data_IF_766756397011
#
_entry.id   IF_766756397011
#
_cell.length_a   1.000
_cell.length_b   1.000
_cell.length_c   1.000
_cell.angle_alpha   90.00
_cell.angle_beta   90.00
_cell.angle_gamma   90.00
#
_symmetry.space_group_name_H-M   'P 1'
#
loop_
_entity.id
_entity.type
_entity.pdbx_description
1 polymer ?
#
# COMPACT_ATOMS: atom_id res chain seq x y z
N UNK A 1 -19.07 1.38 1.89
CA UNK A 1 -17.45 0.67 2.59
C UNK A 1 -17.38 0.71 4.00
N UNK A 2 -16.49 0.41 4.64
CA UNK A 2 -16.46 -0.12 5.73
C UNK A 2 -14.98 -0.43 6.05
N UNK A 3 -14.42 0.23 6.97
CA UNK A 3 -12.87 0.52 7.64
C UNK A 3 -12.93 -0.77 8.17
N UNK A 4 -11.44 -1.64 8.53
CA UNK A 4 -10.99 -2.55 9.25
C UNK A 4 -9.65 -1.40 10.00
N UNK A 5 -9.91 -1.95 11.52
CA UNK A 5 -8.95 -1.45 12.67
C UNK A 5 -7.58 -1.67 11.82
N UNK A 6 -6.51 -1.35 11.84
CA UNK A 6 -5.38 -1.97 11.88
C UNK A 6 -4.32 -1.73 13.12
N UNK A 7 -3.31 -3.07 13.39
CA UNK A 7 -2.29 -3.19 14.24
C UNK A 7 -1.11 -3.48 13.59
N UNK A 8 -0.17 -3.80 14.59
CA UNK A 8 1.25 -4.31 13.76
C UNK A 8 0.98 -5.38 13.26
N UNK A 9 1.34 -5.69 11.95
CA UNK A 9 1.55 -6.21 11.19
C UNK A 9 0.46 -6.91 10.43
N UNK A 10 -1.03 -5.44 10.05
CA UNK A 10 -1.58 -5.34 9.27
C UNK A 10 -3.15 -5.68 9.63
N UNK A 11 -4.08 -5.42 9.36
CA UNK A 11 -5.53 -5.06 9.45
C UNK A 11 -6.01 -6.58 10.77
N UNK A 12 -6.93 -6.13 11.88
CA UNK A 12 -7.16 -7.17 12.45
C UNK A 12 -8.17 -7.82 12.02
N UNK A 13 -8.34 -9.03 11.96
CA UNK A 13 -9.13 -9.83 11.33
C UNK A 13 -10.24 -10.57 11.71
N UNK A 14 -10.19 -10.63 13.38
CA UNK A 14 -11.54 -10.67 13.70
C UNK A 14 -12.57 -9.73 13.47
N UNK A 15 -12.14 -8.57 13.47
CA UNK A 15 -13.28 -7.30 12.89
C UNK A 15 -12.84 -7.65 11.62
N UNK A 16 -12.21 -7.70 10.29
CA UNK A 16 -12.29 -8.37 8.95
C UNK A 16 -13.60 -9.54 9.24
N UNK A 17 -13.44 -10.65 10.03
CA UNK A 17 -14.48 -11.52 10.03
C UNK A 17 -16.04 -10.78 10.45
N UNK A 18 -15.96 -10.40 11.04
CA UNK A 18 -17.31 -9.74 11.73
C UNK A 18 -18.01 -9.11 10.89
N UNK A 19 -17.06 -8.09 10.08
CA UNK A 19 -17.61 -7.25 8.74
C UNK A 19 -17.93 -8.27 7.97
N UNK A 20 -17.39 -9.66 7.46
CA UNK A 20 -17.33 -10.04 6.29
C UNK A 20 -18.70 -11.09 7.09
N UNK A 21 -19.08 -11.30 7.73
CA UNK A 21 -20.55 -12.32 8.10
C UNK A 21 -21.63 -11.29 8.30
N UNK A 22 -21.79 -9.79 8.80
CA UNK A 22 -22.85 -9.07 8.39
C UNK A 22 -23.11 -7.88 7.66
N UNK A 23 -22.29 -8.78 6.21
CA UNK A 23 -21.92 -7.60 5.25
C UNK A 23 -23.06 -8.53 3.73
N UNK A 24 -23.85 -8.54 3.21
CA UNK A 24 -24.60 -8.81 2.57
C UNK A 24 -24.23 -8.69 0.69
N UNK A 25 -24.48 -9.26 0.02
CA UNK A 25 -24.26 -9.06 -1.77
C UNK A 25 -22.41 -9.47 -1.81
N UNK A 26 -21.38 -8.91 -2.57
CA UNK A 26 -20.72 -9.01 -3.12
C UNK A 26 -19.84 -8.56 -2.75
N UNK A 27 -18.64 -9.21 -1.89
CA UNK A 27 -17.85 -7.96 -1.38
C UNK A 27 -15.95 -8.11 -1.53
N UNK A 28 -15.59 -7.07 -1.65
CA UNK A 28 -14.64 -6.86 -1.73
C UNK A 28 -13.37 -6.10 -0.72
N UNK A 29 -12.87 -6.91 -0.78
CA UNK A 29 -11.24 -6.48 0.05
C UNK A 29 -9.65 -6.17 -0.53
N UNK A 30 -9.95 -4.80 0.23
CA UNK A 30 -8.76 -3.88 -0.46
C UNK A 30 -7.49 -3.97 0.47
N UNK A 31 -6.05 -4.30 0.61
CA UNK A 31 -5.14 -4.53 0.89
C UNK A 31 -4.20 -3.84 0.44
N UNK A 32 -3.06 -2.84 0.47
CA UNK A 32 -1.92 -2.57 0.68
C UNK A 32 -0.66 -3.93 1.40
N UNK A 33 -0.66 -4.57 1.07
CA UNK A 33 0.07 -5.87 2.17
C UNK A 33 1.34 -5.51 2.32
N UNK A 34 2.37 -4.34 1.25
CA UNK A 34 3.69 -3.77 1.64
C UNK A 34 3.49 -2.88 1.64
N UNK A 35 4.20 -1.80 3.12
CA UNK A 35 4.71 -1.08 3.14
C UNK A 35 3.37 0.27 3.15
N UNK A 36 2.41 -0.34 3.59
CA UNK A 36 1.21 0.14 3.62
C UNK A 36 1.22 1.78 3.62
N UNK A 37 0.19 2.29 2.64
CA UNK A 37 0.14 3.66 2.95
C UNK A 37 -1.28 4.17 3.58
N UNK A 38 -0.88 4.33 4.76
CA UNK A 38 -0.07 5.45 5.14
C UNK A 38 0.83 5.35 5.97
N UNK A 39 0.94 3.83 6.76
CA UNK A 39 1.28 3.36 8.18
C UNK A 39 2.50 3.05 8.05
N UNK A 40 3.56 2.59 6.36
CA UNK A 40 4.32 2.45 6.34
C UNK A 40 4.64 0.85 6.77
N UNK A 41 3.54 -0.01 7.23
CA UNK A 41 3.79 -1.31 7.77
C UNK A 41 3.97 -2.11 6.92
N UNK A 42 4.19 -3.63 6.86
CA UNK A 42 3.64 -4.71 6.32
C UNK A 42 3.24 -5.63 6.76
N UNK A 43 2.23 -6.11 6.10
CA UNK A 43 1.31 -7.28 6.65
C UNK A 43 2.12 -8.80 6.48
N UNK A 44 2.40 -8.93 7.94
CA UNK A 44 2.52 -10.52 7.93
C UNK A 44 2.04 -11.75 7.62
N UNK A 45 2.88 -12.80 7.19
CA UNK A 45 2.52 -14.11 6.82
C UNK A 45 1.17 -14.48 7.09
N UNK A 46 1.27 -14.96 8.25
CA UNK A 46 0.19 -15.19 9.13
C UNK A 46 -1.48 -14.11 8.99
N UNK A 47 -1.18 -12.96 8.72
CA UNK A 47 -2.62 -12.09 8.15
C UNK A 47 -2.42 -12.38 6.89
N UNK A 48 -1.74 -12.37 5.77
CA UNK A 48 -2.03 -12.57 4.63
C UNK A 48 -2.72 -14.24 4.30
N UNK A 49 -2.44 -15.21 5.30
CA UNK A 49 -3.08 -16.06 4.98
C UNK A 49 -4.43 -16.56 5.64
N UNK A 50 -4.67 -15.69 6.62
CA UNK A 50 -6.19 -15.46 7.18
C UNK A 50 -7.16 -14.40 6.42
N UNK A 51 -6.64 -13.37 6.03
CA UNK A 51 -7.41 -12.74 4.90
C UNK A 51 -7.92 -13.37 3.80
N UNK A 52 -7.05 -14.13 3.41
CA UNK A 52 -7.02 -15.06 1.91
C UNK A 52 -8.33 -15.89 2.20
N UNK A 53 -7.86 -16.84 4.02
CA UNK A 53 -8.77 -18.20 4.00
C UNK A 53 -10.07 -17.23 4.63
N UNK A 54 -10.41 -16.05 4.98
CA UNK A 54 -11.83 -15.18 5.48
C UNK A 54 -12.29 -15.00 3.85
N UNK A 55 -11.73 -14.62 2.79
CA UNK A 55 -12.13 -14.22 1.64
C UNK A 55 -12.92 -15.64 0.89
N UNK A 56 -11.90 -16.82 1.18
CA UNK A 56 -12.63 -18.33 0.67
C UNK A 56 -14.06 -18.70 1.17
N UNK A 57 -14.06 -18.28 2.58
CA UNK A 57 -14.99 -18.63 3.30
C UNK A 57 -16.20 -17.80 3.16
N UNK A 58 -15.75 -16.61 3.03
CA UNK A 58 -17.19 -15.30 3.01
C UNK A 58 -17.61 -15.25 2.05
N UNK A 59 -17.32 -16.06 0.47
CA UNK A 59 -16.82 -15.11 -1.26
C UNK A 59 -16.64 -14.03 -1.15
N UNK A 60 -15.63 -13.21 -0.84
CA UNK A 60 -14.75 -12.29 -1.08
C UNK A 60 -14.10 -12.47 -2.05
N UNK A 61 -13.30 -11.29 -2.87
CA UNK A 61 -12.41 -11.19 -3.65
C UNK A 61 -11.74 -10.48 -3.15
N UNK A 62 -10.39 -10.63 -2.91
CA UNK A 62 -9.12 -9.85 -2.38
C UNK A 62 -8.52 -9.14 -3.89
N UNK A 63 -8.53 -7.26 -3.70
CA UNK A 63 -7.68 -6.04 -4.35
C UNK A 63 -6.50 -6.29 -3.34
N UNK A 64 -5.37 -7.02 -4.12
CA UNK A 64 -3.81 -6.91 -3.44
C UNK A 64 -3.08 -5.67 -3.84
N UNK A 65 -3.37 -4.66 -3.65
CA UNK A 65 -2.55 -3.52 -4.00
C UNK A 65 -1.06 -3.58 -3.79
N UNK A 66 -0.18 -3.68 -4.80
CA UNK A 66 1.53 -3.54 -4.35
C UNK A 66 2.22 -2.56 -5.30
N UNK A 67 2.25 -1.29 -4.50
CA UNK A 67 2.94 -0.43 -5.58
C UNK A 67 4.36 -0.30 -4.80
N UNK A 68 4.44 -0.44 -3.47
CA UNK A 68 5.43 -0.89 -2.66
C UNK A 68 6.54 -1.77 -2.76
N UNK A 69 6.25 -3.01 -3.39
CA UNK A 69 6.92 -4.31 -2.83
C UNK A 69 7.96 -4.31 -3.06
N UNK A 70 8.76 -3.65 -4.29
CA UNK A 70 10.14 -3.95 -4.63
C UNK A 70 11.21 -2.93 -3.94
N UNK A 71 10.14 -1.53 -3.10
CA UNK A 71 11.02 -0.88 -2.75
C UNK A 71 11.75 -1.53 -0.94
N UNK A 72 11.71 -2.88 -0.81
CA UNK A 72 12.24 -3.05 0.24
C UNK A 72 13.85 -3.05 0.55
N UNK A 73 14.60 -2.15 1.45
CA UNK A 73 15.58 -2.19 2.05
C UNK A 73 15.85 -2.66 3.79
N UNK A 74 14.86 -3.24 4.30
CA UNK A 74 15.64 -3.56 5.02
C UNK A 74 14.34 -5.04 5.74
N UNK A 75 15.14 -6.38 6.27
CA UNK A 75 14.02 -7.72 6.70
C UNK A 75 13.90 -8.03 5.53
N UNK A 76 13.35 -9.41 5.40
CA UNK A 76 12.91 -10.29 4.71
C UNK A 76 11.65 -10.22 3.82
N UNK A 77 11.45 -10.61 2.27
CA UNK A 77 10.50 -10.71 1.84
C UNK A 77 9.34 -11.02 1.84
N UNK A 78 7.94 -10.94 2.00
CA UNK A 78 6.58 -11.80 2.58
C UNK A 78 6.14 -12.01 1.24
N UNK A 79 5.75 -13.34 0.99
CA UNK A 79 4.92 -13.63 -0.40
C UNK A 79 3.57 -13.23 -0.26
N UNK A 80 3.27 -12.31 -1.38
CA UNK A 80 2.02 -11.72 -2.12
C UNK A 80 0.48 -13.24 -1.40
N UNK A 81 -0.44 -12.41 -0.93
CA UNK A 81 -1.60 -12.84 -1.14
C UNK A 81 -1.80 -13.43 -2.53
N UNK A 82 -1.59 -13.47 -3.45
CA UNK A 82 -1.51 -13.54 -4.83
C UNK A 82 -1.25 -15.00 -4.56
N UNK A 83 -0.13 -15.60 -4.54
CA UNK A 83 0.60 -16.76 -4.37
C UNK A 83 -0.08 -17.29 -3.21
N UNK A 84 -0.60 -17.52 -2.55
CA UNK A 84 -1.67 -18.09 -1.51
C UNK A 84 -3.08 -18.42 -2.83
N UNK A 85 -3.27 -17.91 -3.87
CA UNK A 85 -4.52 -18.07 -4.40
C UNK A 85 -4.88 -19.28 -5.46
N UNK A 86 -5.34 -20.25 -4.70
CA UNK A 86 -6.01 -21.75 -5.31
C UNK A 86 -7.45 -21.46 -5.82
N UNK A 87 -7.97 -20.48 -5.58
CA UNK A 87 -9.68 -20.54 -5.53
C UNK A 87 -9.61 -19.21 -6.82
N UNK A 88 -8.78 -18.35 -7.02
CA UNK A 88 -8.85 -16.92 -8.31
C UNK A 88 -9.62 -16.13 -7.26
N UNK A 89 -9.34 -15.95 -6.05
CA UNK A 89 -9.90 -14.88 -5.71
C UNK A 89 -9.38 -13.41 -4.94
N UNK A 90 -8.00 -13.94 -5.63
CA UNK A 90 -7.26 -12.38 -5.64
C UNK A 90 -6.53 -11.99 -7.09
N UNK A 91 -7.40 -10.92 -7.07
CA UNK A 91 -7.08 -9.64 -8.02
C UNK A 91 -5.14 -8.85 -7.64
N UNK A 92 -4.37 -8.94 -7.83
CA UNK A 92 -3.39 -8.63 -7.81
C UNK A 92 -2.87 -7.28 -8.89
N UNK A 93 -2.67 -6.29 -7.94
CA UNK A 93 -2.44 -4.89 -8.34
C UNK A 93 -0.88 -4.06 -8.58
N UNK A 94 -0.69 -3.88 -9.45
CA UNK A 94 0.98 -3.24 -9.40
C UNK A 94 1.30 -2.18 -10.44
N UNK A 95 2.50 -1.34 -10.43
CA UNK A 95 2.17 -0.07 -10.78
C UNK A 95 4.21 -0.09 -11.26
N UNK A 96 4.08 1.02 -12.39
CA UNK A 96 5.63 1.35 -12.79
C UNK A 96 6.07 2.81 -11.59
N UNK A 97 4.63 3.57 -11.40
CA UNK A 97 5.06 5.06 -10.73
C UNK A 97 5.90 5.03 -9.62
N UNK A 98 6.29 3.91 -8.70
CA UNK A 98 6.89 3.78 -7.83
C UNK A 98 8.31 3.13 -7.85
N UNK A 99 8.42 2.32 -9.18
CA UNK A 99 9.62 1.81 -9.77
C UNK A 99 10.56 2.43 -10.47
N UNK A 100 9.61 3.10 -11.61
CA UNK A 100 10.16 3.69 -12.66
C UNK A 100 10.11 4.97 -12.59
N UNK A 101 8.72 5.58 -13.16
CA UNK A 101 8.57 7.77 -13.10
C UNK A 101 7.19 7.50 -13.09
N UNK A 102 6.62 8.17 -11.98
CA UNK A 102 4.98 8.11 -11.87
C UNK A 102 4.38 8.94 -13.15
N UNK A 103 4.54 9.66 -13.79
CA UNK A 103 4.47 10.66 -14.82
C UNK A 103 3.96 9.29 -16.28
N UNK A 104 4.38 8.44 -16.14
CA UNK A 104 4.04 7.10 -17.12
C UNK A 104 2.44 6.58 -17.02
N UNK A 105 1.70 6.79 -15.84
CA UNK A 105 0.82 6.44 -15.68
C UNK A 105 0.31 5.05 -15.86
N UNK A 106 1.56 4.21 -16.39
CA UNK A 106 1.47 2.42 -16.45
C UNK A 106 1.18 1.88 -15.08
N UNK A 107 0.29 1.15 -15.11
CA UNK A 107 -0.07 -0.05 -13.91
C UNK A 107 -0.47 -1.34 -14.83
N UNK A 108 -0.93 -2.56 -13.95
CA UNK A 108 -1.16 -3.31 -14.58
C UNK A 108 -1.80 -4.47 -13.37
N UNK A 109 -2.78 -5.52 -13.75
CA UNK A 109 -3.58 -6.11 -13.31
C UNK A 109 -3.23 -7.43 -13.41
N UNK A 110 -3.26 -8.66 -12.56
CA UNK A 110 -3.45 -9.75 -12.69
C UNK A 110 -4.58 -10.67 -11.63
N UNK A 111 -5.09 -11.87 -12.59
CA UNK A 111 -6.42 -12.29 -11.82
C UNK A 111 -6.97 -13.49 -12.45
N UNK A 112 -7.87 -13.32 -12.00
CA UNK A 112 -8.79 -14.68 -12.56
C UNK A 112 -9.86 -13.87 -14.25
N UNK A 113 -9.48 -14.83 -15.08
CA UNK A 113 -9.66 -14.70 -16.36
C UNK A 113 -11.38 -13.71 -16.70
N UNK A 114 -11.96 -14.77 -15.52
CA UNK A 114 -13.77 -13.69 -15.67
C UNK A 114 -13.85 -12.27 -14.91
N UNK A 115 -12.44 -12.31 -14.37
CA UNK A 115 -13.04 -10.57 -13.68
C UNK A 115 -12.04 -9.86 -14.79
N UNK A 116 -10.28 -10.59 -14.71
CA UNK A 116 -9.92 -9.51 -15.93
C UNK A 116 -11.02 -9.16 -17.05
N UNK A 117 -11.63 -10.04 -17.67
CA UNK A 117 -12.31 -9.90 -18.97
C UNK A 117 -13.73 -8.67 -18.81
N UNK A 118 -13.99 -8.30 -17.28
CA UNK A 118 -14.76 -7.81 -17.31
C UNK A 118 -14.53 -6.06 -16.64
N UNK A 119 -13.07 -6.50 -16.33
CA UNK A 119 -11.84 -4.89 -15.99
C UNK A 119 -11.81 -4.37 -17.58
N UNK A 120 -10.95 -5.19 -18.53
CA UNK A 120 -10.82 -5.13 -20.01
C UNK A 120 -12.34 -4.14 -20.93
N UNK A 121 -13.28 -4.87 -20.99
CA UNK A 121 -14.88 -4.31 -21.38
C UNK A 121 -14.81 -2.49 -20.30
N UNK A 122 -14.64 -2.74 -19.12
CA UNK A 122 -14.74 -1.34 -18.26
C UNK A 122 -13.93 -0.08 -18.73
N UNK A 123 -12.64 -1.06 -19.07
CA UNK A 123 -11.25 0.12 -19.40
C UNK A 123 -12.02 0.68 -20.73
N UNK A 124 -12.33 -0.27 -21.65
CA UNK A 124 -12.36 0.44 -23.32
C UNK A 124 -13.25 1.56 -22.99
N UNK A 125 -14.78 1.47 -22.63
CA UNK A 125 -15.30 2.42 -22.48
C UNK A 125 -15.21 3.57 -20.86
N UNK A 126 -13.73 3.79 -20.50
CA UNK A 126 -13.14 4.13 -19.65
C UNK A 126 -12.52 5.42 -20.18
N UNK A 127 -11.49 4.39 -20.80
CA UNK A 127 -10.02 5.29 -21.33
C UNK A 127 -9.61 4.71 -22.66
N UNK A 128 -10.23 3.72 -23.20
CA UNK A 128 -10.04 2.75 -24.26
C UNK A 128 -8.65 2.04 -24.16
N UNK A 129 -7.54 2.91 -23.77
CA UNK A 129 -6.06 1.84 -23.70
C UNK A 129 -5.30 2.83 -22.58
N UNK A 130 -4.19 2.42 -21.77
CA UNK A 130 -3.50 3.20 -21.21
C UNK A 130 -2.50 4.00 -22.69
N UNK A 131 -1.57 4.50 -22.82
CA UNK A 131 -0.75 5.11 -23.12
C UNK A 131 0.12 4.56 -24.07
N UNK A 132 0.03 4.14 -25.33
CA UNK A 132 0.91 3.56 -25.84
C UNK A 132 2.68 3.54 -25.59
N UNK A 133 3.16 4.91 -25.72
CA UNK A 133 4.31 4.95 -25.66
C UNK A 133 5.00 4.94 -24.38
N UNK A 134 3.96 5.48 -23.37
CA UNK A 134 4.43 4.92 -21.83
C UNK A 134 4.25 3.01 -21.96
N UNK A 135 3.39 2.45 -22.34
CA UNK A 135 3.63 1.23 -22.18
C UNK A 135 5.19 0.54 -22.56
N UNK A 136 5.23 1.07 -24.02
CA UNK A 136 6.66 0.56 -24.92
C UNK A 136 7.66 1.20 -23.89
N UNK A 137 7.94 2.24 -23.40
CA UNK A 137 8.62 2.63 -22.65
C UNK A 137 9.01 1.38 -21.33
N UNK A 138 8.02 1.05 -20.84
CA UNK A 138 8.22 0.18 -19.65
C UNK A 138 8.28 -0.98 -20.45
N UNK A 139 8.31 -1.66 -21.18
CA UNK A 139 8.37 -2.71 -22.28
C UNK A 139 10.00 -3.09 -22.14
N UNK A 140 10.42 -1.87 -22.94
CA UNK A 140 12.23 -1.58 -22.71
C UNK A 140 12.75 -1.51 -21.92
N UNK A 141 12.29 -0.63 -21.14
CA UNK A 141 12.89 -0.56 -19.41
C UNK A 141 13.15 -1.73 -18.83
N UNK A 142 11.88 -2.97 -19.17
CA UNK A 142 11.79 -4.26 -18.29
C UNK A 142 12.73 -5.59 -19.15
N UNK A 143 13.02 -5.18 -20.46
CA UNK A 143 13.75 -6.03 -21.77
C UNK A 143 15.20 -5.92 -21.90
N UNK A 144 15.41 -4.33 -21.49
CA UNK A 144 17.10 -3.70 -22.04
C UNK A 144 17.72 -3.55 -20.97
N UNK A 145 16.98 -3.42 -19.51
CA UNK A 145 18.04 -2.91 -18.51
C UNK A 145 17.95 -3.87 -17.60
N UNK A 146 18.59 -3.70 -16.32
CA UNK A 146 19.12 -4.78 -15.29
C UNK A 146 18.38 -3.99 -14.23
N UNK A 147 17.35 -4.61 -14.16
CA UNK A 147 16.02 -4.54 -12.96
C UNK A 147 16.66 -4.37 -11.84
N UNK A 148 17.45 -5.85 -11.66
CA UNK A 148 17.57 -5.91 -9.99
C UNK A 148 18.90 -4.66 -9.94
N UNK A 149 19.39 -4.55 -10.72
CA UNK A 149 21.02 -3.43 -10.60
C UNK A 149 19.97 -2.15 -10.02
N UNK A 150 18.83 -1.57 -10.86
CA UNK A 150 17.79 -0.26 -10.21
C UNK A 150 17.19 -0.15 -9.05
N UNK A 151 16.37 -1.64 -9.11
CA UNK A 151 15.77 -1.64 -7.97
C UNK A 151 16.66 -1.59 -6.56
N UNK A 152 18.19 -2.53 -6.65
CA UNK A 152 18.98 -2.13 -5.50
C UNK A 152 19.46 -0.67 -5.77
N UNK A 153 19.79 0.13 -5.93
CA UNK A 153 19.86 1.44 -6.87
C UNK A 153 19.15 2.35 -5.88
N UNK A 154 17.53 2.24 -6.13
CA UNK A 154 16.22 2.86 -5.55
C UNK A 154 15.82 1.92 -3.69
N UNK A 155 16.44 0.63 -3.56
CA UNK A 155 16.53 0.67 -2.25
C UNK A 155 17.31 1.71 -1.56
N UNK A 156 18.66 1.65 -1.62
CA UNK A 156 19.86 2.25 -1.13
C UNK A 156 19.48 3.93 -1.26
N UNK A 157 18.96 4.32 -1.95
CA UNK A 157 18.55 5.90 -2.01
C UNK A 157 16.98 6.15 -0.90
N UNK A 158 16.27 4.97 -1.08
CA UNK A 158 15.26 5.08 0.00
C UNK A 158 15.89 4.78 1.51
N UNK A 159 16.64 3.71 1.91
CA UNK A 159 17.10 3.54 2.76
C UNK A 159 17.99 4.41 3.69
N UNK A 160 18.26 5.45 2.58
CA UNK A 160 19.11 6.39 3.33
C UNK A 160 18.49 7.54 3.75
N UNK A 161 17.24 7.98 2.58
CA UNK A 161 16.09 8.77 3.26
C UNK A 161 15.21 8.51 4.55
N UNK A 162 15.39 7.27 4.97
CA UNK A 162 14.57 6.67 5.89
C UNK A 162 15.43 6.76 7.16
N UNK A 163 16.58 6.45 6.82
CA UNK A 163 17.41 6.19 8.20
C UNK A 163 17.81 7.91 8.08
N UNK A 164 17.79 9.00 7.81
CA UNK A 164 17.93 10.36 8.17
C UNK A 164 16.86 10.53 8.66
N UNK A 165 15.45 10.41 8.28
CA UNK A 165 14.88 10.46 8.64
C UNK A 165 14.44 10.38 10.13
N UNK A 166 14.70 9.16 10.51
CA UNK A 166 14.59 8.54 11.58
C UNK A 166 15.33 8.52 12.54
N UNK A 167 16.89 8.97 12.27
CA UNK A 167 17.65 9.40 12.64
C UNK A 167 17.17 11.19 13.75
N UNK A 168 16.75 11.62 12.44
CA UNK A 168 16.45 12.72 13.05
C UNK A 168 14.70 13.08 13.85
N UNK A 169 14.06 12.16 13.93
CA UNK A 169 12.63 12.37 14.62
C UNK A 169 13.48 11.49 15.93
N UNK A 170 14.34 10.24 15.96
CA UNK A 170 15.11 9.98 17.22
C UNK A 170 15.42 11.16 18.35
N UNK A 171 16.31 12.24 17.37
CA UNK A 171 16.73 13.17 18.17
C UNK A 171 16.14 13.91 18.68
N UNK A 172 14.91 14.68 17.97
CA UNK A 172 14.22 16.14 17.99
C UNK A 172 12.84 16.14 18.15
N UNK A 173 12.45 14.33 18.20
CA UNK A 173 10.56 14.56 18.60
C UNK A 173 10.64 14.34 20.16
N UNK A 174 9.38 14.92 20.71
CA UNK A 174 9.09 14.29 22.20
C UNK A 174 8.85 12.80 22.36
N UNK A 175 9.36 12.57 23.32
CA UNK A 175 9.26 10.99 23.87
C UNK A 175 7.46 10.40 23.83
N UNK A 176 6.71 11.89 24.04
CA UNK A 176 4.99 11.48 23.41
C UNK A 176 4.98 10.85 21.98
N UNK A 177 5.78 11.38 21.22
CA UNK A 177 5.37 11.13 20.09
C UNK A 177 6.09 9.82 19.41
N UNK A 178 5.06 8.69 18.94
CA UNK A 178 5.28 7.63 18.63
C UNK A 178 5.55 7.41 17.15
N UNK A 179 6.31 6.80 16.67
CA UNK A 179 5.79 6.60 14.91
C UNK A 179 6.77 5.03 14.16
N UNK A 180 5.70 4.45 13.47
CA UNK A 180 6.53 3.41 12.53
C UNK A 180 8.02 3.44 11.96
N UNK A 181 9.10 2.38 11.91
CA UNK A 181 10.10 1.95 11.78
C UNK A 181 10.01 0.96 10.40
N UNK A 182 9.76 1.60 9.09
CA UNK A 182 9.44 0.70 8.00
C UNK A 182 10.70 0.35 7.29
N UNK A 183 10.47 -1.01 7.32
CA UNK A 183 11.58 -1.83 6.44
C UNK A 183 11.78 -1.91 4.78
N UNK A 184 11.10 -0.90 4.42
CA UNK A 184 10.92 -0.18 2.75
C UNK A 184 9.49 0.35 2.87
N UNK A 185 9.46 0.52 1.28
CA UNK A 185 8.35 1.65 0.98
C UNK A 185 8.26 3.49 1.43
N UNK A 186 7.87 4.42 1.32
CA UNK A 186 7.98 5.88 1.51
C UNK A 186 7.29 7.18 2.80
N UNK A 187 6.64 6.02 3.38
CA UNK A 187 5.92 6.11 4.48
C UNK A 187 6.46 6.49 5.95
N UNK A 188 6.52 7.22 6.85
CA UNK A 188 6.65 6.82 8.05
C UNK A 188 5.09 7.68 8.53
N UNK A 189 4.44 6.68 9.42
CA UNK A 189 3.46 6.97 10.29
C UNK A 189 3.78 7.69 12.11
N UNK A 190 3.16 9.04 12.37
CA UNK A 190 3.84 9.52 13.40
C UNK A 190 2.21 9.76 14.03
N UNK A 191 2.05 9.35 15.25
CA UNK A 191 1.04 9.34 16.43
C UNK A 191 1.60 10.29 17.32
N UNK A 192 0.95 11.55 17.65
CA UNK A 192 0.67 12.42 18.59
C UNK A 192 0.36 12.18 19.37
N UNK A 193 0.56 12.84 20.55
CA UNK A 193 0.00 12.59 22.17
C UNK A 193 -1.64 12.58 22.12
N UNK A 194 -2.27 12.11 23.08
CA UNK A 194 -3.79 12.08 22.85
C UNK A 194 -4.70 13.71 23.05
N UNK A 195 -5.40 14.05 22.41
CA UNK A 195 -6.28 15.65 22.44
C UNK A 195 -5.04 16.69 21.42
N UNK A 196 -4.69 16.34 20.88
CA UNK A 196 -3.59 16.80 19.99
C UNK A 196 -4.68 17.25 18.47
N UNK A 197 -4.88 18.64 18.30
CA UNK A 197 -5.62 18.36 17.13
C UNK A 197 -5.08 18.46 15.53
N UNK A 198 -5.04 17.44 14.87
CA UNK A 198 -4.61 17.30 13.92
C UNK A 198 -4.18 18.63 12.59
N UNK A 199 -5.57 18.83 12.59
CA UNK A 199 -5.43 20.43 11.50
C UNK A 199 -4.43 20.76 11.97
N UNK A 200 -4.94 21.83 13.09
CA UNK A 200 -4.01 22.89 13.54
C UNK A 200 -2.69 22.24 13.68
N UNK A 201 -2.33 21.24 13.77
CA UNK A 201 -0.76 21.17 13.80
C UNK A 201 -0.17 20.79 12.21
N UNK A 202 -1.31 20.36 11.50
CA UNK A 202 -0.87 20.71 9.77
C UNK A 202 -0.44 21.68 9.42
N UNK A 203 -1.74 22.66 9.74
CA UNK A 203 -1.53 24.05 9.35
C UNK A 203 -0.36 25.13 9.79
N UNK A 204 -0.69 24.69 10.94
CA UNK A 204 0.86 26.02 11.73
C UNK A 204 2.44 25.05 10.79
N UNK A 205 2.51 23.86 10.73
CA UNK A 205 3.46 23.06 10.09
C UNK A 205 4.03 23.72 9.29
N UNK A 206 2.55 24.16 7.70
CA UNK A 206 3.14 24.18 6.97
C UNK A 206 3.34 26.19 6.44
N UNK A 207 2.39 26.66 7.84
CA UNK A 207 2.90 28.01 7.39
C UNK A 207 3.76 28.91 8.59
N UNK A 208 4.09 27.88 9.49
CA UNK A 208 5.11 28.31 10.22
C UNK A 208 6.81 27.76 9.91
N UNK A 209 6.73 26.97 9.83
CA UNK A 209 7.97 25.51 9.17
C UNK A 209 8.00 25.30 7.68
N UNK A 210 7.27 25.76 6.82
CA UNK A 210 7.08 25.33 5.48
C UNK A 210 7.57 23.85 5.33
N UNK A 211 7.16 22.99 6.45
CA UNK A 211 7.03 21.79 6.18
C UNK A 211 5.52 20.44 6.39
N UNK A 212 5.04 20.45 4.99
CA UNK A 212 3.77 19.67 4.43
C UNK A 212 4.01 18.08 5.48
N UNK A 213 2.78 17.96 6.09
CA UNK A 213 2.55 16.38 6.59
C UNK A 213 0.92 16.37 6.23
N UNK A 214 0.38 15.03 5.90
CA UNK A 214 -0.35 14.75 5.69
C UNK A 214 -1.41 14.01 6.77
N UNK A 215 -2.74 14.52 7.45
CA UNK A 215 -3.29 14.29 8.42
C UNK A 215 -3.52 13.08 8.52
N UNK A 216 -3.46 12.17 9.85
CA UNK A 216 -3.90 10.75 9.72
C UNK A 216 -5.68 10.82 9.46
N UNK A 217 -6.64 11.70 10.22
CA UNK A 217 -7.57 12.21 9.30
C UNK A 217 -8.67 11.57 7.96
N UNK A 218 -7.09 12.06 7.48
CA UNK A 218 -7.63 11.72 5.46
C UNK A 218 -7.40 10.08 5.18
N UNK A 219 -7.17 9.58 6.09
CA UNK A 219 -7.43 8.07 5.66
C UNK A 219 -8.59 7.25 6.79
N UNK A 220 -9.11 8.15 7.64
CA UNK A 220 -9.97 7.57 7.95
C UNK A 220 -11.72 7.86 7.79
N UNK A 221 -12.41 6.41 7.60
CA UNK A 221 -13.87 6.38 7.24
C UNK A 221 -14.50 6.82 8.34
N UNK A 222 -14.46 6.88 9.27
CA UNK A 222 -15.41 7.97 10.40
C UNK A 222 -14.36 8.82 10.82
N UNK A 223 -15.29 9.92 10.78
CA UNK A 223 -14.28 11.28 11.81
C UNK A 223 -15.02 10.66 13.09
N UNK A 224 -13.74 10.32 13.96
CA UNK A 224 -13.71 9.99 15.57
C UNK A 224 -13.19 11.62 16.12
#
# INVERSE_FOLDING_TARGET
>A
LKGIEMEKGGMKTDVLEDVLKSSSGQKLIYVIPNFQNPTGDTMSAEKRKAVYELACKYDAVILEDNPYGKLRFAGEEVESIKSLDTQGRVLYSGTFSKILAPGLRVGYIAGPREIIQKIIVCKQVSDVHTNIWAQLLCYRFMTECDMEKHYAGLREIYRKKCSLMLDNMDKYFSAKVTYTKPEGGLFIWATLPDGSNMMDFCTKAVRDYKIAVVPGTAFMINES
#
